data_IF_768924769717
#
_entry.id   IF_768924769717
#
_cell.length_a   1.000
_cell.length_b   1.000
_cell.length_c   1.000
_cell.angle_alpha   90.00
_cell.angle_beta   90.00
_cell.angle_gamma   90.00
#
_symmetry.space_group_name_H-M   'P 1'
#
loop_
_entity.id
_entity.type
_entity.pdbx_description
1 polymer ?
#
# COMPACT_ATOMS: atom_id res chain seq x y z
N UNK A 1 6.26 -7.86 12.56
CA UNK A 1 4.26 -7.88 12.05
C UNK A 1 4.44 -6.92 10.61
N UNK A 2 4.62 -5.92 10.59
CA UNK A 2 5.04 -4.96 9.48
C UNK A 2 5.87 -5.63 8.12
N UNK A 3 7.10 -6.81 8.77
CA UNK A 3 7.21 -7.89 7.40
C UNK A 3 6.36 -8.74 6.87
N UNK A 4 5.62 -9.17 7.69
CA UNK A 4 4.98 -10.10 7.39
C UNK A 4 3.67 -9.23 6.50
N UNK A 5 2.84 -8.56 6.73
CA UNK A 5 2.48 -7.29 6.11
C UNK A 5 2.54 -6.44 4.47
N UNK A 6 3.83 -6.62 5.17
CA UNK A 6 4.41 -6.07 3.10
C UNK A 6 4.67 -6.97 2.57
N UNK A 7 5.53 -8.12 3.06
CA UNK A 7 5.11 -9.40 2.14
C UNK A 7 3.76 -9.69 1.55
N UNK A 8 2.53 -10.22 2.62
CA UNK A 8 1.54 -10.14 1.52
C UNK A 8 1.08 -8.64 1.45
N UNK A 9 1.67 -7.58 1.13
CA UNK A 9 1.35 -6.57 0.15
C UNK A 9 1.88 -6.98 -1.02
N UNK A 10 3.27 -7.62 -1.46
CA UNK A 10 3.67 -7.75 -2.27
C UNK A 10 3.03 -8.84 -3.09
N UNK A 11 2.92 -9.50 -2.39
CA UNK A 11 1.43 -10.76 -2.71
C UNK A 11 -0.04 -11.05 -3.06
N UNK A 12 -0.14 -10.14 -2.88
CA UNK A 12 -1.60 -9.06 -3.55
C UNK A 12 -1.30 -8.79 -4.26
N UNK A 13 0.11 -7.66 -5.06
CA UNK A 13 0.25 -7.17 -6.04
C UNK A 13 0.20 -7.77 -6.93
N UNK A 14 0.69 -8.66 -7.02
CA UNK A 14 1.24 -9.62 -8.34
C UNK A 14 0.52 -10.61 -8.72
N UNK A 15 -0.52 -10.88 -7.46
CA UNK A 15 -1.60 -11.97 -8.06
C UNK A 15 -2.69 -10.85 -8.88
N UNK A 16 -2.71 -9.18 -8.79
CA UNK A 16 -3.51 -8.66 -9.49
C UNK A 16 -2.72 -7.68 -10.58
N UNK A 17 -1.34 -8.32 -11.07
CA UNK A 17 -0.73 -7.58 -11.68
C UNK A 17 -0.19 -6.45 -11.81
N UNK A 18 -0.77 -5.71 -10.29
CA UNK A 18 0.06 -4.55 -9.99
C UNK A 18 1.22 -3.94 -9.50
N UNK A 19 1.11 -2.86 -9.86
CA UNK A 19 2.86 -2.21 -9.07
C UNK A 19 2.47 -1.22 -7.90
N UNK A 20 3.34 -1.66 -7.61
CA UNK A 20 3.27 -0.66 -6.08
C UNK A 20 2.97 0.94 -6.36
N UNK A 21 3.67 1.65 -7.23
CA UNK A 21 2.71 2.74 -7.96
C UNK A 21 1.82 2.83 -8.03
N UNK A 22 0.94 1.86 -8.83
CA UNK A 22 -0.75 1.27 -9.15
C UNK A 22 -1.18 2.00 -8.06
N UNK A 23 -0.86 1.05 -6.94
CA UNK A 23 -1.38 0.79 -5.41
C UNK A 23 -1.12 2.27 -4.93
N UNK A 24 -0.50 2.99 -5.24
CA UNK A 24 -0.66 4.57 -4.33
C UNK A 24 -1.17 5.64 -5.21
N UNK A 25 -1.12 5.00 -6.41
CA UNK A 25 -1.50 5.77 -7.43
C UNK A 25 -3.03 6.05 -6.92
N UNK A 26 -3.87 4.70 -6.87
CA UNK A 26 -5.40 4.70 -6.72
C UNK A 26 -5.40 5.16 -5.37
N UNK A 27 -4.76 4.79 -4.42
CA UNK A 27 -4.70 5.45 -2.92
C UNK A 27 -5.27 6.67 -2.53
N UNK A 28 -4.40 7.31 -3.36
CA UNK A 28 -4.55 8.62 -3.39
C UNK A 28 -4.95 9.72 -4.60
N UNK A 29 -6.30 8.84 -5.07
CA UNK A 29 -6.47 9.36 -6.54
C UNK A 29 -7.40 10.78 -6.51
N UNK A 30 -7.08 12.01 -6.84
CA UNK A 30 -7.96 12.77 -6.44
C UNK A 30 -7.34 13.93 -5.64
N UNK A 31 -6.74 13.28 -4.74
CA UNK A 31 -5.26 14.32 -3.71
C UNK A 31 -4.75 14.64 -4.14
N UNK A 32 -3.98 14.77 -5.45
CA UNK A 32 -2.57 15.44 -5.65
C UNK A 32 -3.16 16.03 -7.23
N UNK A 33 -2.49 17.18 -7.11
CA UNK A 33 -2.50 17.81 -8.70
C UNK A 33 -1.25 17.67 -9.47
N UNK A 34 -0.20 18.19 -8.76
CA UNK A 34 0.86 17.79 -9.30
C UNK A 34 2.12 16.97 -9.29
N UNK A 35 2.75 16.43 -10.07
CA UNK A 35 4.03 14.99 -10.26
C UNK A 35 4.82 14.96 -8.47
N UNK A 36 5.16 16.11 -7.91
CA UNK A 36 5.50 16.53 -6.70
C UNK A 36 4.77 15.89 -5.69
N UNK A 37 3.69 16.38 -5.88
CA UNK A 37 2.60 15.88 -4.36
C UNK A 37 2.52 14.50 -4.90
N UNK A 38 2.23 13.17 -5.60
CA UNK A 38 2.41 12.34 -5.80
C UNK A 38 3.66 11.78 -5.28
N UNK A 39 5.05 12.41 -5.81
CA UNK A 39 6.16 11.76 -5.19
C UNK A 39 5.96 12.13 -3.62
N UNK A 40 5.54 13.12 -3.13
CA UNK A 40 5.02 13.55 -1.98
C UNK A 40 4.70 11.88 -0.96
N UNK A 41 3.68 11.92 -1.31
CA UNK A 41 2.54 10.22 -0.89
C UNK A 41 3.41 8.99 -1.19
N UNK A 42 3.87 9.29 -2.54
CA UNK A 42 4.77 7.53 -2.66
C UNK A 42 5.86 7.31 -1.78
N UNK A 43 6.71 8.71 -1.86
CA UNK A 43 8.00 8.22 -1.43
C UNK A 43 7.46 8.08 0.39
N UNK A 44 6.54 8.68 0.97
CA UNK A 44 5.94 8.24 2.26
C UNK A 44 5.79 6.74 2.61
N UNK A 45 5.03 6.34 1.82
CA UNK A 45 4.57 4.77 1.68
C UNK A 45 5.88 3.64 1.51
N UNK A 46 6.72 4.20 0.49
CA UNK A 46 7.46 3.41 0.29
C UNK A 46 8.68 3.74 1.66
N UNK A 47 8.91 4.34 2.33
CA UNK A 47 9.57 4.26 3.44
C UNK A 47 8.86 3.30 4.74
N UNK A 48 7.61 3.36 4.59
CA UNK A 48 6.83 2.54 5.62
C UNK A 48 7.68 0.83 5.28
N UNK A 49 7.34 0.81 3.36
CA UNK A 49 7.23 -0.59 2.90
C UNK A 49 9.08 -1.34 3.32
N UNK A 50 9.77 -0.21 3.31
CA UNK A 50 11.21 -0.18 3.08
C UNK A 50 12.03 -0.64 4.59
N UNK A 51 11.28 0.09 5.34
CA UNK A 51 11.76 0.22 6.79
C UNK A 51 10.46 -1.14 7.70
N UNK A 52 9.66 -1.52 7.13
CA UNK A 52 9.24 -2.62 7.63
C UNK A 52 7.82 -2.22 8.37
N UNK A 53 7.86 -0.90 8.67
CA UNK A 53 7.16 -0.28 9.56
C UNK A 53 5.17 -0.57 8.98
N UNK A 54 4.52 -0.54 9.82
CA UNK A 54 3.29 -0.26 9.37
C UNK A 54 2.37 0.94 8.63
N UNK A 55 1.99 1.08 7.69
CA UNK A 55 1.20 2.67 7.71
C UNK A 55 0.32 3.02 8.47
N UNK A 56 0.06 4.08 8.49
CA UNK A 56 -0.86 4.86 9.22
C UNK A 56 -2.66 4.06 9.20
N UNK A 57 -3.11 3.82 9.88
CA UNK A 57 -4.29 2.65 9.76
C UNK A 57 -5.29 3.77 8.91
N UNK A 58 -5.58 4.94 8.53
CA UNK A 58 -6.00 5.40 7.27
C UNK A 58 -5.30 4.90 5.89
N UNK A 59 -4.02 4.69 5.99
CA UNK A 59 -3.70 4.25 4.68
C UNK A 59 -4.08 2.88 4.38
N UNK A 60 -3.95 1.67 6.09
CA UNK A 60 -4.30 0.29 5.49
C UNK A 60 -5.35 0.30 5.15
N UNK A 61 -6.47 1.15 5.89
CA UNK A 61 -7.65 1.04 5.23
C UNK A 61 -8.11 1.61 4.03
N UNK A 62 -7.38 2.29 2.93
CA UNK A 62 -7.06 2.72 1.70
C UNK A 62 -6.46 1.26 0.82
N UNK A 63 -5.58 0.89 1.54
CA UNK A 63 -5.21 -0.27 0.84
C UNK A 63 -6.13 -1.96 0.88
N UNK A 64 -6.96 -1.45 2.22
CA UNK A 64 -8.28 -2.96 2.09
C UNK A 64 -8.83 -1.91 0.47
N UNK A 65 -9.74 -1.08 0.56
CA UNK A 65 -10.50 -1.09 -0.75
C UNK A 65 -9.79 -0.65 -2.21
N UNK A 66 -8.41 -0.52 -1.82
CA UNK A 66 -8.01 -0.84 -3.35
C UNK A 66 -7.19 -2.09 -4.61
N UNK A 67 -7.58 -2.87 -2.88
CA UNK A 67 -6.78 -4.21 -3.14
C UNK A 67 -8.17 -5.12 -3.00
N UNK A 68 -9.39 -4.95 -2.09
CA UNK A 68 -10.67 -5.35 -2.42
C UNK A 68 -10.25 -6.56 -1.00
N UNK A 69 -9.81 -6.65 -0.59
CA UNK A 69 -9.07 -7.36 0.57
C UNK A 69 -9.82 -7.20 2.15
N UNK A 70 -9.93 -8.10 2.85
CA UNK A 70 -9.92 -7.57 4.37
C UNK A 70 -8.86 -7.19 4.99
N UNK A 71 -8.89 -6.67 5.98
CA UNK A 71 -7.25 -6.32 7.30
C UNK A 71 -7.21 -7.58 6.91
N UNK A 72 -7.51 -8.60 7.38
CA UNK A 72 -6.65 -9.82 7.78
C UNK A 72 -6.02 -10.29 6.96
N UNK A 73 -6.25 -10.42 5.45
CA UNK A 73 -5.09 -10.86 4.40
C UNK A 73 -4.17 -9.85 4.64
N UNK A 74 -3.22 -9.09 5.15
CA UNK A 74 -2.23 -8.57 5.55
C UNK A 74 -1.54 -9.43 6.37
N UNK A 75 -2.28 -10.10 6.84
CA UNK A 75 -1.25 -10.55 8.65
C UNK A 75 -1.83 -11.97 8.09
N UNK A 76 -1.84 -12.61 7.50
CA UNK A 76 -2.77 -14.29 6.28
C UNK A 76 -1.11 -14.90 6.97
N UNK A 77 -0.72 -15.85 7.49
CA UNK A 77 0.43 -16.84 7.17
C UNK A 77 0.15 -17.83 6.56
N UNK A 78 0.47 -18.04 5.44
CA UNK A 78 0.63 -19.41 4.56
C UNK A 78 0.55 -20.60 5.41
#
# INVERSE_FOLDING_TARGET
MGSLFWDNVVLLLAEREMTFAELVRQMFVGEYHYPSEFWRLYRKLYHYKKEHFLPQERWVDRMVVVLGVDYAEFFRRD
#
